data_IF_858534736699
#
_entry.id   IF_858534736699
#
_cell.length_a   1.000
_cell.length_b   1.000
_cell.length_c   1.000
_cell.angle_alpha   90.00
_cell.angle_beta   90.00
_cell.angle_gamma   90.00
#
_symmetry.space_group_name_H-M   'P 1'
#
loop_
_entity.id
_entity.type
_entity.pdbx_description
1 polymer ?
#
# COMPACT_ATOMS: atom_id res chain seq x y z
N UNK A 1 23.27 20.28 -3.37
CA UNK A 1 22.37 20.38 -2.81
C UNK A 1 21.19 19.62 -3.69
N UNK A 2 21.44 19.46 -4.74
CA UNK A 2 20.53 19.25 -5.72
C UNK A 2 20.72 17.99 -6.37
N UNK A 3 22.05 16.94 -6.10
CA UNK A 3 22.51 16.32 -6.18
C UNK A 3 21.66 14.90 -5.01
N UNK A 4 21.45 15.64 -3.62
CA UNK A 4 20.97 14.99 -2.67
C UNK A 4 20.32 14.54 -2.67
N UNK A 5 19.20 15.59 -3.37
CA UNK A 5 17.68 15.83 -3.65
C UNK A 5 17.50 14.50 -4.57
N UNK A 6 18.02 14.72 -5.90
CA UNK A 6 17.69 13.67 -6.97
C UNK A 6 18.53 11.81 -6.52
N UNK A 7 18.96 12.13 -5.38
CA UNK A 7 19.49 10.75 -5.05
C UNK A 7 18.38 10.47 -4.11
N UNK A 8 17.59 11.17 -3.28
CA UNK A 8 16.44 10.70 -2.23
C UNK A 8 15.40 10.67 -3.15
N UNK A 9 15.45 11.03 -4.67
CA UNK A 9 13.93 10.91 -5.32
C UNK A 9 14.33 9.42 -5.92
N UNK A 10 15.54 9.12 -6.72
CA UNK A 10 15.44 7.90 -6.69
C UNK A 10 15.22 6.55 -6.07
N UNK A 11 16.11 7.02 -5.09
CA UNK A 11 15.71 5.88 -3.75
C UNK A 11 14.04 5.49 -3.36
N UNK A 12 13.82 6.65 -3.50
CA UNK A 12 11.92 6.56 -2.94
C UNK A 12 11.03 5.34 -4.29
N UNK A 13 12.11 6.52 -5.66
CA UNK A 13 11.30 5.29 -6.56
C UNK A 13 11.25 3.57 -6.39
N UNK A 14 12.92 3.58 -6.04
CA UNK A 14 13.13 2.53 -6.30
C UNK A 14 12.55 1.51 -4.87
N UNK A 15 12.36 2.38 -3.84
CA UNK A 15 11.05 2.06 -2.59
C UNK A 15 9.58 1.44 -3.35
N UNK A 16 9.24 2.28 -3.85
CA UNK A 16 8.37 2.58 -4.71
C UNK A 16 7.98 1.23 -5.42
N UNK A 17 9.00 0.91 -6.29
CA UNK A 17 8.76 -0.21 -6.80
C UNK A 17 8.64 -1.41 -6.93
N UNK A 18 9.86 -1.96 -5.75
CA UNK A 18 10.20 -2.77 -4.51
C UNK A 18 8.97 -3.73 -4.17
N UNK A 19 8.18 -2.45 -3.23
CA UNK A 19 6.52 -2.89 -2.64
C UNK A 19 5.69 -3.14 -3.72
N UNK A 20 5.34 -1.95 -4.56
CA UNK A 20 3.97 -1.60 -5.54
C UNK A 20 4.30 -1.90 -6.61
N UNK A 21 5.51 -1.92 -7.57
CA UNK A 21 5.98 -2.66 -8.99
C UNK A 21 4.64 -3.66 -8.82
N UNK A 22 4.08 -3.70 -10.39
CA UNK A 22 3.28 -4.75 -11.10
C UNK A 22 1.90 -4.66 -10.62
N UNK A 23 1.28 -3.93 -8.76
CA UNK A 23 0.21 -3.56 -8.60
C UNK A 23 0.03 -2.30 -8.76
N UNK A 24 1.14 -1.08 -9.25
CA UNK A 24 0.17 0.04 -9.58
C UNK A 24 0.72 0.95 -8.01
N UNK A 25 0.34 2.15 -8.13
CA UNK A 25 0.61 3.02 -6.84
C UNK A 25 -1.21 3.23 -6.24
N UNK A 26 -1.58 2.61 -6.50
CA UNK A 26 -3.21 2.45 -5.87
C UNK A 26 -4.26 2.99 -7.13
N UNK A 27 -5.37 2.98 -6.15
CA UNK A 27 -6.33 2.81 -7.51
C UNK A 27 -7.93 4.13 -6.97
N UNK A 28 -8.13 4.48 -8.38
CA UNK A 28 -9.26 5.63 -8.45
C UNK A 28 -10.48 5.11 -7.63
N UNK A 29 -11.00 5.64 -7.03
CA UNK A 29 -12.40 5.55 -6.73
C UNK A 29 -13.26 6.37 -7.08
N UNK A 30 -13.15 7.81 -7.16
CA UNK A 30 -14.28 8.82 -7.22
C UNK A 30 -13.30 9.76 -7.76
N UNK A 31 -14.28 10.68 -8.99
CA UNK A 31 -13.21 12.49 -9.00
C UNK A 31 -14.31 13.25 -9.11
N UNK A 32 -13.70 14.38 -8.92
CA UNK A 32 -14.56 15.58 -9.04
C UNK A 32 -13.61 16.46 -9.31
N UNK A 33 -14.81 17.19 -10.70
CA UNK A 33 -13.76 18.27 -11.66
C UNK A 33 -13.57 19.51 -10.80
N UNK A 34 -12.16 20.09 -10.42
CA UNK A 34 -12.29 21.59 -9.76
C UNK A 34 -12.17 22.45 -11.00
N UNK A 35 -11.39 22.19 -12.36
CA UNK A 35 -11.46 23.03 -13.59
C UNK A 35 -11.59 22.04 -14.83
N UNK A 36 -11.80 23.03 -15.59
CA UNK A 36 -11.17 22.22 -16.91
C UNK A 36 -10.22 21.40 -17.12
N UNK A 37 -8.65 21.54 -16.32
CA UNK A 37 -7.37 21.38 -15.99
C UNK A 37 -7.17 20.31 -15.21
N UNK A 38 -7.97 20.90 -13.94
CA UNK A 38 -7.52 19.90 -12.56
C UNK A 38 -8.64 19.18 -11.90
N UNK A 39 -8.56 18.12 -11.21
CA UNK A 39 -9.90 17.28 -11.01
C UNK A 39 -9.15 16.90 -9.38
N UNK A 40 -9.56 16.64 -8.31
CA UNK A 40 -9.73 16.34 -7.14
C UNK A 40 -9.90 14.57 -6.93
N UNK A 41 -9.27 13.79 -7.10
CA UNK A 41 -9.51 12.31 -6.98
C UNK A 41 -9.36 12.21 -5.63
N UNK A 42 -10.42 10.88 -5.48
CA UNK A 42 -10.47 10.14 -3.86
C UNK A 42 -10.12 8.29 -4.48
N UNK A 43 -8.66 7.99 -4.11
CA UNK A 43 -8.34 6.87 -4.08
C UNK A 43 -9.44 5.89 -2.87
N UNK A 44 -8.95 4.28 -3.47
CA UNK A 44 -9.65 3.67 -2.49
C UNK A 44 -9.08 3.33 -1.06
N UNK A 45 -9.27 3.36 0.00
CA UNK A 45 -8.38 3.49 1.01
C UNK A 45 -7.80 2.49 1.38
N UNK A 46 -7.88 0.98 0.65
CA UNK A 46 -7.20 -0.19 1.24
C UNK A 46 -5.66 -0.04 0.13
N UNK A 47 -5.69 0.93 -1.30
CA UNK A 47 -4.94 0.89 -1.87
C UNK A 47 -4.26 2.46 -1.83
N UNK A 48 -4.43 3.21 -0.68
CA UNK A 48 -3.92 5.14 -1.15
C UNK A 48 -2.30 4.25 0.15
N UNK A 49 -1.44 5.25 -0.18
CA UNK A 49 0.20 5.06 0.42
C UNK A 49 0.52 6.25 0.32
N UNK A 50 -0.16 6.96 1.54
CA UNK A 50 0.54 8.70 1.10
C UNK A 50 1.91 8.81 1.06
N UNK A 51 2.39 7.79 1.59
CA UNK A 51 4.20 7.81 1.56
C UNK A 51 4.99 8.34 -0.15
N UNK A 52 3.85 7.54 -1.35
CA UNK A 52 4.69 7.58 -2.41
C UNK A 52 4.16 8.69 -2.80
N UNK A 53 3.21 9.62 -2.66
CA UNK A 53 2.45 10.78 -3.49
C UNK A 53 3.22 12.22 -2.34
N UNK A 54 4.35 11.65 -1.13
CA UNK A 54 4.87 12.83 -0.94
C UNK A 54 5.93 13.66 -1.66
N UNK A 55 6.12 14.76 -2.24
CA UNK A 55 7.25 14.94 -2.67
C UNK A 55 7.20 14.79 -4.38
N UNK A 56 5.99 14.46 -4.89
CA UNK A 56 6.00 13.93 -6.09
C UNK A 56 5.05 14.74 -7.18
N UNK A 57 4.39 16.33 -6.70
CA UNK A 57 3.87 17.14 -7.12
C UNK A 57 4.69 17.62 -8.75
N UNK A 58 3.86 17.13 -9.53
CA UNK A 58 4.74 17.52 -10.98
C UNK A 58 4.75 16.06 -11.77
N UNK A 59 5.23 15.40 -10.71
CA UNK A 59 5.19 13.72 -11.54
C UNK A 59 4.19 13.65 -12.84
N UNK A 60 4.57 12.72 -13.42
CA UNK A 60 3.56 11.89 -14.45
C UNK A 60 3.19 11.01 -14.20
N UNK A 61 1.69 10.66 -14.58
CA UNK A 61 1.31 9.44 -14.07
C UNK A 61 0.06 9.08 -15.27
N UNK A 62 -0.09 8.04 -15.20
CA UNK A 62 -0.69 7.06 -15.87
C UNK A 62 -2.31 6.41 -15.54
N UNK A 63 -3.14 6.61 -16.32
CA UNK A 63 -4.49 5.75 -15.45
C UNK A 63 -4.87 4.97 -16.42
N UNK A 64 -5.35 4.24 -15.98
CA UNK A 64 -5.57 3.04 -16.68
C UNK A 64 -6.63 2.05 -16.07
N UNK A 65 -7.63 1.49 -17.17
CA UNK A 65 -8.14 1.07 -16.91
C UNK A 65 -8.60 -0.25 -17.58
N UNK A 66 -8.23 -1.02 -16.75
CA UNK A 66 -7.40 -3.17 -17.16
C UNK A 66 -6.32 -2.47 -18.09
N UNK A 67 -5.89 -2.79 -19.59
CA UNK A 67 -4.92 -3.01 -20.31
C UNK A 67 -4.98 -1.36 -20.97
N UNK A 68 -6.36 -0.88 -20.69
CA UNK A 68 -5.96 0.82 -21.85
C UNK A 68 -5.54 2.05 -20.94
N UNK A 69 -4.96 2.81 -21.49
CA UNK A 69 -4.99 3.92 -21.09
C UNK A 69 -5.71 4.65 -21.49
N UNK A 70 -6.40 5.11 -19.83
CA UNK A 70 -6.95 6.25 -19.78
C UNK A 70 -6.41 7.67 -20.25
N UNK A 71 -5.90 7.98 -19.33
CA UNK A 71 -5.26 9.69 -19.28
C UNK A 71 -3.46 9.25 -18.42
N UNK A 72 -3.09 10.57 -19.66
CA UNK A 72 -1.89 11.05 -18.91
C UNK A 72 -1.75 12.14 -17.66
N UNK A 73 -1.77 12.24 -16.65
CA UNK A 73 -1.89 13.37 -15.63
C UNK A 73 -0.76 13.43 -14.99
N UNK A 74 -0.85 15.04 -13.87
CA UNK A 74 0.24 15.40 -13.38
C UNK A 74 0.00 15.34 -11.74
N UNK A 75 1.00 14.60 -10.80
CA UNK A 75 0.38 14.59 -9.83
C UNK A 75 0.25 16.31 -8.43
N UNK A 76 -0.66 16.35 -8.09
CA UNK A 76 -0.90 18.23 -7.40
C UNK A 76 -0.62 18.12 -5.94
N UNK A 77 -1.59 18.64 -5.74
CA UNK A 77 -1.59 18.39 -4.13
C UNK A 77 -2.54 17.71 -3.36
N UNK A 78 -1.69 16.93 -2.74
CA UNK A 78 -2.49 15.91 -1.14
C UNK A 78 -3.35 17.05 -0.69
N UNK A 79 -4.72 16.93 -0.88
CA UNK A 79 -5.40 17.99 -0.33
C UNK A 79 -6.10 17.03 1.33
N UNK A 80 -6.52 15.68 0.96
CA UNK A 80 -6.97 15.17 2.27
C UNK A 80 -6.29 13.69 2.55
N UNK A 81 -5.29 13.90 3.67
CA UNK A 81 -4.28 12.06 3.63
C UNK A 81 -5.46 11.14 3.87
N UNK A 82 -6.03 11.53 5.15
CA UNK A 82 -7.03 10.57 5.72
C UNK A 82 -7.64 10.24 5.16
N UNK A 83 -8.49 10.80 3.56
CA UNK A 83 -9.34 10.35 2.82
C UNK A 83 -8.64 9.92 1.80
N UNK A 84 -7.62 9.93 1.60
CA UNK A 84 -7.04 9.33 0.41
C UNK A 84 -7.15 10.60 -1.28
N UNK A 85 -7.49 11.92 -0.64
CA UNK A 85 -7.67 13.17 -1.48
C UNK A 85 -6.32 13.59 -1.90
N UNK A 86 -6.57 14.21 -3.67
CA UNK A 86 -5.22 14.83 -4.42
C UNK A 86 -5.99 15.15 -5.41
N UNK A 87 -5.30 16.24 -5.77
CA UNK A 87 -5.34 16.99 -7.33
C UNK A 87 -4.45 15.99 -8.08
N UNK A 88 -4.98 16.58 -9.17
CA UNK A 88 -4.06 15.90 -10.10
C UNK A 88 -4.66 17.10 -11.82
N UNK A 89 -3.54 17.24 -12.36
CA UNK A 89 -3.73 18.06 -13.40
C UNK A 89 -3.48 17.51 -14.84
N UNK A 90 -4.26 17.78 -15.76
CA UNK A 90 -4.09 17.39 -16.69
C UNK A 90 -4.41 18.71 -18.29
N UNK A 91 -4.30 18.18 -19.62
CA UNK A 91 -5.02 18.67 -20.32
C UNK A 91 -6.55 18.38 -20.07
N UNK A 92 -7.56 19.58 -20.92
CA UNK A 92 -8.91 19.52 -21.06
C UNK A 92 -9.56 17.93 -21.10
N UNK A 93 -8.59 17.72 -22.31
CA UNK A 93 -9.53 16.44 -23.31
C UNK A 93 -9.08 14.94 -22.07
N UNK A 94 -7.22 15.33 -21.41
CA UNK A 94 -7.10 14.48 -20.65
C UNK A 94 -7.92 13.72 -19.42
N UNK A 95 -8.76 15.16 -18.78
CA UNK A 95 -9.63 15.21 -17.62
C UNK A 95 -10.79 14.89 -18.04
N UNK A 96 -11.26 15.75 -18.87
CA UNK A 96 -12.54 14.98 -19.62
C UNK A 96 -12.82 13.27 -19.83
N UNK A 97 -11.93 13.02 -20.60
CA UNK A 97 -11.76 11.24 -20.35
C UNK A 97 -11.22 10.46 -19.20
N UNK A 98 -10.74 11.14 -17.97
CA UNK A 98 -10.56 10.56 -16.83
C UNK A 98 -11.69 10.72 -16.24
N UNK A 99 -12.47 11.68 -16.34
CA UNK A 99 -13.68 11.73 -15.49
C UNK A 99 -14.84 11.05 -16.08
N UNK A 100 -15.35 10.80 -17.27
CA UNK A 100 -16.06 9.70 -17.96
C UNK A 100 -15.95 8.47 -17.49
N UNK A 101 -14.34 7.91 -17.55
CA UNK A 101 -14.16 6.48 -17.10
C UNK A 101 -14.15 6.28 -15.63
N UNK A 102 -14.01 7.50 -14.68
CA UNK A 102 -14.50 7.73 -13.14
C UNK A 102 -15.91 7.59 -12.80
N UNK A 103 -16.83 7.14 -13.92
CA UNK A 103 -18.12 6.02 -13.41
C UNK A 103 -18.64 5.42 -12.29
N UNK A 104 -17.35 5.03 -11.14
CA UNK A 104 -17.87 4.44 -10.23
C UNK A 104 -18.13 3.15 -10.67
N UNK A 105 -17.79 2.61 -11.27
CA UNK A 105 -18.51 1.05 -11.43
C UNK A 105 -16.75 0.15 -11.38
N UNK A 106 -15.91 0.68 -11.94
CA UNK A 106 -14.26 -0.12 -12.51
C UNK A 106 -13.18 0.57 -11.69
N UNK A 107 -12.63 0.38 -11.16
CA UNK A 107 -11.49 1.13 -10.23
C UNK A 107 -10.49 1.12 -11.29
N UNK A 108 -9.86 2.21 -11.35
CA UNK A 108 -8.89 2.57 -12.49
C UNK A 108 -7.35 3.07 -11.37
N UNK A 109 -6.85 2.02 -12.08
CA UNK A 109 -5.16 1.78 -11.62
C UNK A 109 -4.32 2.78 -12.39
N UNK A 110 -3.35 3.28 -11.38
CA UNK A 110 -2.39 4.49 -11.22
C UNK A 110 -1.04 3.78 -11.27
N UNK A 111 -0.54 4.17 -12.38
CA UNK A 111 1.21 4.22 -12.67
C UNK A 111 1.94 5.22 -12.97
N UNK A 112 3.45 5.15 -12.34
CA UNK A 112 4.08 6.18 -13.07
C UNK A 112 4.19 6.51 -14.73
N UNK A 113 4.43 7.24 -15.24
CA UNK A 113 4.52 7.31 -16.78
C UNK A 113 5.80 6.33 -17.27
N UNK A 114 5.11 5.39 -18.27
CA UNK A 114 5.82 4.49 -19.14
C UNK A 114 6.14 3.34 -17.72
N UNK A 115 5.61 2.96 -16.69
CA UNK A 115 6.29 2.32 -15.81
C UNK A 115 4.85 0.79 -16.09
N UNK A 116 3.84 0.86 -16.21
CA UNK A 116 3.06 -0.72 -16.32
C UNK A 116 3.61 -1.41 -17.28
N UNK A 117 3.33 -2.77 -16.96
CA UNK A 117 4.40 -3.94 -17.60
C UNK A 117 5.94 -3.48 -17.66
N UNK A 118 6.74 -2.89 -17.12
CA UNK A 118 7.79 -2.59 -17.42
C UNK A 118 8.78 -3.07 -15.94
N UNK A 119 7.99 -2.57 -14.68
CA UNK A 119 8.88 -2.56 -13.75
C UNK A 119 9.25 -3.78 -12.98
N UNK A 120 9.80 -4.02 -12.34
CA UNK A 120 10.24 -4.94 -11.52
C UNK A 120 8.79 -5.68 -10.62
N UNK A 121 8.54 -6.75 -10.88
CA UNK A 121 7.74 -7.58 -9.91
C UNK A 121 7.80 -6.96 -8.46
N UNK A 122 7.00 -5.72 -7.08
CA UNK A 122 7.45 -5.40 -6.19
C UNK A 122 6.49 -6.79 -4.96
N UNK A 123 6.43 -6.91 -3.89
CA UNK A 123 6.09 -7.72 -3.02
C UNK A 123 4.63 -7.38 -2.46
N UNK A 124 4.21 -6.61 -2.67
CA UNK A 124 2.40 -6.69 -3.56
C UNK A 124 2.06 -7.21 -4.32
N UNK A 125 2.15 -7.72 -5.31
CA UNK A 125 1.85 -8.39 -6.90
C UNK A 125 2.37 -9.24 -6.39
N UNK A 126 3.60 -10.01 -5.64
CA UNK A 126 4.35 -11.88 -5.73
C UNK A 126 3.30 -11.88 -4.68
N UNK A 127 2.92 -10.98 -3.37
CA UNK A 127 1.74 -11.96 -2.46
C UNK A 127 0.60 -12.05 -2.59
N UNK A 128 -0.48 -11.14 -3.96
CA UNK A 128 -1.57 -10.95 -3.97
C UNK A 128 -1.77 -11.77 -5.61
N UNK A 129 -0.63 -12.16 -5.92
CA UNK A 129 -0.73 -13.23 -7.36
C UNK A 129 -1.44 -14.31 -7.58
N UNK A 130 -2.16 -14.01 -8.77
CA UNK A 130 -2.97 -15.42 -8.85
C UNK A 130 -2.89 -16.17 -10.37
N UNK A 131 -1.93 -17.29 -10.92
CA UNK A 131 -2.08 -17.91 -11.75
C UNK A 131 -0.24 -18.12 -12.00
N UNK A 132 0.08 -18.11 -12.95
CA UNK A 132 1.54 -18.26 -13.16
C UNK A 132 2.63 -17.39 -13.34
N UNK A 133 3.18 -17.41 -12.44
CA UNK A 133 4.64 -16.18 -11.92
C UNK A 133 5.84 -17.47 -12.09
N UNK A 134 7.01 -16.27 -13.23
CA UNK A 134 8.37 -17.24 -13.26
C UNK A 134 8.21 -18.88 -13.32
N UNK A 135 7.20 -19.39 -14.26
CA UNK A 135 6.78 -20.21 -15.16
C UNK A 135 5.99 -21.15 -14.02
N UNK A 136 6.16 -21.02 -12.97
CA UNK A 136 5.09 -21.96 -11.88
C UNK A 136 3.94 -21.64 -11.53
N UNK A 137 2.69 -22.12 -11.68
CA UNK A 137 1.32 -22.11 -11.39
C UNK A 137 1.00 -22.03 -9.99
N UNK A 138 0.71 -20.93 -9.19
CA UNK A 138 0.21 -21.17 -8.00
C UNK A 138 -0.85 -22.10 -7.50
N UNK A 139 -1.93 -21.96 -8.71
CA UNK A 139 -2.99 -23.34 -8.49
C UNK A 139 -2.42 -24.66 -8.05
N UNK A 140 -0.74 -25.17 -8.76
CA UNK A 140 -0.59 -26.50 -8.80
C UNK A 140 0.25 -26.47 -7.48
N UNK A 141 0.84 -25.39 -6.85
CA UNK A 141 1.73 -25.74 -5.99
C UNK A 141 1.30 -24.36 -5.05
N UNK A 142 1.03 -24.94 -4.12
CA UNK A 142 0.25 -23.94 -2.72
C UNK A 142 1.31 -23.21 -1.96
N UNK A 143 2.61 -24.05 -1.61
CA UNK A 143 3.66 -23.26 -1.48
C UNK A 143 4.33 -22.26 -1.68
N UNK A 144 4.38 -21.90 -3.11
CA UNK A 144 4.55 -20.71 -3.79
C UNK A 144 3.63 -19.40 -4.02
N UNK A 145 2.46 -19.74 -3.33
CA UNK A 145 0.85 -18.94 -3.01
C UNK A 145 1.51 -18.51 -2.37
N UNK A 146 1.48 -16.89 -1.99
CA UNK A 146 1.24 -15.67 -0.76
C UNK A 146 -0.18 -16.34 0.24
N UNK A 147 -0.02 -16.34 1.06
CA UNK A 147 -0.99 -16.54 2.64
C UNK A 147 -1.59 -15.03 2.36
N UNK A 148 -3.09 -15.05 1.95
CA UNK A 148 -3.82 -14.04 2.19
C UNK A 148 -4.71 -14.38 3.95
N UNK A 149 -4.88 -13.29 5.03
CA UNK A 149 -5.58 -13.21 5.70
C UNK A 149 -6.06 -12.04 6.08
N UNK A 150 -7.32 -12.19 5.82
CA UNK A 150 -8.67 -11.66 5.81
C UNK A 150 -9.39 -11.07 6.64
N UNK A 151 -9.02 -9.54 7.01
CA UNK A 151 -9.01 -8.94 8.74
C UNK A 151 -10.76 -8.30 8.37
N UNK A 152 -11.48 -8.88 7.31
CA UNK A 152 -12.71 -7.94 6.80
C UNK A 152 -13.14 -6.67 7.30
N UNK A 153 -12.06 -6.11 6.97
CA UNK A 153 -12.07 -4.43 6.92
C UNK A 153 -12.06 -3.91 8.17
N UNK A 154 -11.91 -4.90 8.99
CA UNK A 154 -11.86 -4.09 10.74
C UNK A 154 -10.35 -4.03 10.63
N UNK A 155 -10.38 -3.14 11.94
CA UNK A 155 -8.49 -2.64 12.49
C UNK A 155 -7.83 -3.42 13.01
N UNK A 156 -6.93 -3.48 12.69
CA UNK A 156 -5.53 -4.27 12.65
C UNK A 156 -5.55 -4.21 14.35
N UNK A 157 -5.21 -5.51 14.89
CA UNK A 157 -5.63 -5.83 16.76
C UNK A 157 -4.20 -6.66 16.26
N UNK A 158 -3.23 -6.77 17.82
CA UNK A 158 -2.71 -7.58 18.06
C UNK A 158 -3.19 -9.63 17.50
N UNK A 159 -4.59 -9.69 18.23
CA UNK A 159 -5.29 -10.90 18.01
C UNK A 159 -5.41 -11.32 16.23
N UNK A 160 -5.72 -10.20 15.64
CA UNK A 160 -5.39 -10.40 14.62
C UNK A 160 -4.10 -10.46 13.54
N UNK A 161 -3.41 -9.90 14.04
CA UNK A 161 -1.50 -9.94 13.94
C UNK A 161 -1.23 -11.90 13.89
N UNK A 162 -1.86 -12.61 15.45
CA UNK A 162 -1.61 -13.46 15.81
C UNK A 162 -2.42 -14.76 15.26
N UNK A 163 -3.64 -14.60 14.68
CA UNK A 163 -4.19 -15.06 14.07
C UNK A 163 -3.81 -15.30 12.37
N UNK A 164 -3.02 -14.21 11.92
CA UNK A 164 -2.30 -14.44 10.56
C UNK A 164 -0.87 -15.33 10.79
N UNK A 165 -0.39 -14.81 12.24
CA UNK A 165 0.71 -15.63 12.19
C UNK A 165 0.35 -17.62 12.35
N UNK A 166 -0.35 -17.38 12.73
CA UNK A 166 -1.06 -19.15 13.03
C UNK A 166 -1.20 -19.55 11.83
N UNK A 167 -1.78 -18.88 10.83
CA UNK A 167 -1.86 -19.53 9.39
C UNK A 167 -0.68 -19.40 8.75
N UNK A 168 0.06 -19.02 8.85
CA UNK A 168 1.45 -19.07 7.88
C UNK A 168 2.40 -20.06 9.20
N UNK A 169 2.15 -20.77 10.22
CA UNK A 169 2.74 -21.44 10.84
C UNK A 169 2.23 -22.74 10.57
N UNK A 170 0.62 -23.27 10.10
CA UNK A 170 0.00 -24.12 9.99
C UNK A 170 0.86 -24.10 8.31
N UNK A 171 1.17 -23.76 7.25
CA UNK A 171 1.68 -23.82 6.13
C UNK A 171 3.08 -23.71 6.45
N UNK A 172 3.55 -23.55 7.38
CA UNK A 172 5.16 -24.77 7.03
C UNK A 172 5.98 -23.49 7.80
N UNK A 173 5.92 -22.13 7.96
CA UNK A 173 6.74 -21.06 8.66
C UNK A 173 7.30 -21.68 9.86
N UNK A 174 8.69 -21.87 9.43
CA UNK A 174 10.03 -22.16 10.91
C UNK A 174 10.64 -20.75 11.33
N UNK A 175 10.37 -20.24 10.59
CA UNK A 175 11.27 -19.18 10.88
C UNK A 175 11.00 -17.47 11.26
N UNK A 176 11.88 -16.64 11.58
CA UNK A 176 11.55 -15.29 12.13
C UNK A 176 10.75 -14.26 11.19
N UNK A 177 9.94 -13.54 11.38
CA UNK A 177 9.09 -12.90 10.65
C UNK A 177 9.52 -11.47 10.98
N UNK A 178 8.44 -11.18 10.10
CA UNK A 178 9.16 -9.17 9.85
C UNK A 178 7.57 -8.91 8.66
N UNK A 179 7.34 -8.22 10.06
CA UNK A 179 5.56 -7.47 10.13
C UNK A 179 6.22 -6.16 9.17
N UNK A 180 5.70 -5.95 7.96
CA UNK A 180 6.01 -4.58 7.15
C UNK A 180 4.27 -3.47 7.88
N UNK A 181 4.43 -2.55 8.41
CA UNK A 181 3.43 -1.93 8.42
C UNK A 181 3.72 -0.10 8.27
N UNK A 182 2.35 0.64 8.12
CA UNK A 182 2.92 2.13 8.06
C UNK A 182 3.14 2.27 9.58
N UNK A 183 3.53 3.53 9.70
CA UNK A 183 3.86 4.53 11.18
C UNK A 183 2.16 4.47 11.79
N UNK A 184 1.34 4.74 11.17
CA UNK A 184 -0.26 4.44 11.88
C UNK A 184 -0.64 3.15 12.71
N UNK A 185 -0.11 2.45 11.72
CA UNK A 185 -0.39 1.05 11.89
C UNK A 185 0.15 0.53 12.95
N UNK A 186 1.94 0.94 12.83
CA UNK A 186 2.24 0.68 14.18
C UNK A 186 1.91 1.56 15.63
N UNK A 187 1.73 2.39 15.19
CA UNK A 187 0.89 3.74 16.56
C UNK A 187 -0.37 2.40 16.98
N UNK A 188 -1.30 2.01 16.61
CA UNK A 188 -2.82 1.08 16.60
C UNK A 188 -2.25 0.33 17.26
N UNK A 189 -1.46 -0.46 16.90
CA UNK A 189 -0.50 -1.79 17.31
C UNK A 189 -0.68 -1.44 18.79
N UNK A 190 0.74 -0.54 18.91
CA UNK A 190 1.12 0.06 20.39
C UNK A 190 0.13 0.44 21.29
N UNK A 191 -0.93 0.99 21.04
CA UNK A 191 -2.18 1.40 21.94
C UNK A 191 -2.64 -0.16 22.24
N UNK A 192 -2.84 -0.94 21.67
CA UNK A 192 -3.95 -2.29 22.12
C UNK A 192 -2.81 -2.82 22.65
N UNK A 193 -1.51 -3.39 22.38
CA UNK A 193 -0.59 -3.81 24.09
C UNK A 193 -0.46 -3.71 24.98
N UNK A 194 -0.61 -1.86 24.84
CA UNK A 194 -0.40 -1.01 26.07
C UNK A 194 -1.46 -1.14 27.12
N UNK A 195 -2.72 -1.29 26.56
CA UNK A 195 -4.45 -1.40 27.11
C UNK A 195 -4.18 -3.07 27.48
N UNK A 196 -3.52 -4.12 26.73
CA UNK A 196 -3.62 -5.77 27.33
C UNK A 196 -2.49 -5.51 28.52
N UNK A 197 -1.20 -4.74 28.77
CA UNK A 197 -0.23 -4.35 29.37
C UNK A 197 -1.10 -4.29 31.22
N UNK A 198 -1.79 -2.78 30.55
CA UNK A 198 -2.53 -2.40 31.59
C UNK A 198 -3.90 -3.47 32.78
N UNK A 199 -3.82 -4.18 32.06
CA UNK A 199 -5.48 -5.29 33.02
C UNK A 199 -4.44 -6.77 33.63
N UNK A 200 -2.87 -6.56 32.97
CA UNK A 200 -2.20 -7.71 33.52
C UNK A 200 -1.04 -7.41 34.38
N UNK A 201 -0.76 -6.33 35.16
CA UNK A 201 -0.10 -5.85 35.68
C UNK A 201 -0.67 -4.80 36.89
N UNK A 202 -0.67 -5.49 37.81
CA UNK A 202 -1.50 -5.15 39.40
C UNK A 202 0.09 -3.84 39.90
N UNK A 203 1.03 -4.77 40.04
CA UNK A 203 2.02 -4.34 40.72
C UNK A 203 3.10 -2.95 40.25
N UNK A 204 2.61 -2.13 39.61
CA UNK A 204 3.04 -0.96 38.89
C UNK A 204 4.13 -0.72 38.34
N UNK A 205 4.48 -1.91 37.64
CA UNK A 205 6.23 -1.05 36.96
C UNK A 205 5.60 -0.80 35.59
N UNK A 206 6.86 0.39 35.24
CA UNK A 206 6.64 1.01 34.34
C UNK A 206 6.82 0.54 33.08
N UNK A 207 5.44 0.91 32.45
CA UNK A 207 5.70 0.50 30.71
C UNK A 207 6.84 1.17 30.17
N UNK A 208 7.93 0.13 29.89
CA UNK A 208 8.72 0.85 28.85
C UNK A 208 8.05 1.17 27.22
N UNK A 209 8.36 2.37 26.92
CA UNK A 209 7.97 3.00 26.02
C UNK A 209 8.31 2.64 24.47
N UNK A 210 7.63 1.53 23.99
CA UNK A 210 7.86 1.29 22.25
C UNK A 210 8.79 -0.03 22.85
N UNK A 211 8.14 -0.97 22.49
CA UNK A 211 8.82 -2.07 22.07
C UNK A 211 9.40 -2.24 20.34
N UNK A 212 10.20 -2.31 19.93
CA UNK A 212 10.51 -2.62 18.78
C UNK A 212 10.95 -3.95 18.09
N UNK A 213 10.13 -5.04 18.93
CA UNK A 213 9.80 -6.56 18.21
C UNK A 213 8.99 -6.70 19.21
N UNK A 214 8.02 -7.57 18.34
CA UNK A 214 6.61 -8.38 19.30
C UNK A 214 7.43 -9.82 19.56
N UNK A 215 7.11 -10.59 20.38
CA UNK A 215 7.65 -11.68 20.78
C UNK A 215 6.29 -12.79 20.68
N UNK A 216 6.11 -13.25 19.79
CA UNK A 216 5.02 -14.48 19.79
C UNK A 216 5.51 -15.93 20.08
N UNK A 217 5.36 -16.61 21.23
CA UNK A 217 5.37 -18.15 21.66
C UNK A 217 6.78 -18.88 20.70
N UNK A 218 8.01 -18.17 20.80
CA UNK A 218 9.46 -18.62 20.61
C UNK A 218 9.66 -17.95 18.79
N UNK A 219 9.27 -17.47 18.64
CA UNK A 219 9.32 -16.11 17.32
C UNK A 219 9.61 -14.66 17.75
N UNK A 220 10.44 -14.30 17.22
CA UNK A 220 10.36 -12.98 17.25
C UNK A 220 9.91 -11.91 16.01
N UNK A 221 9.21 -11.07 16.05
CA UNK A 221 8.68 -10.33 15.02
C UNK A 221 9.57 -8.99 14.46
N UNK A 222 10.39 -8.91 14.16
CA UNK A 222 10.76 -7.73 13.77
C UNK A 222 9.56 -6.51 12.98
N UNK A 223 10.12 -5.55 13.34
CA UNK A 223 8.66 -4.50 12.73
C UNK A 223 10.14 -3.33 12.05
#
# INVERSE_FOLDING_TARGET
MIIKRLMNSITRRVECMLLCGGSGLGQVKNSVNIDTTSTTVEFFPKTWAPGIWVGQKGAPIEIYDGASLIATLAVGAITDIKLGKMVMTGTTGEITAFDSATDGSTPLDVYFLGAKGKEALGLEYIADFSGTLFGIDNAAHDLFKGQEYDASGAALTFDKVTDAVVNLVIYGLDSDLTLLVSPRTWQDLNKDEAALRRYTNPNGLKAEKGSESLKFHMQNIAV
#
